data_IF_455647324931
#
_entry.id   IF_455647324931
#
_cell.length_a   1.000
_cell.length_b   1.000
_cell.length_c   1.000
_cell.angle_alpha   90.00
_cell.angle_beta   90.00
_cell.angle_gamma   90.00
#
_symmetry.space_group_name_H-M   'P 1'
#
loop_
_entity.id
_entity.type
_entity.pdbx_description
1 polymer ?
#
# COMPACT_ATOMS: atom_id res chain seq x y z
N UNK A 1 -11.32 62.14 7.99
CA UNK A 1 -11.56 60.76 7.80
C UNK A 1 -10.96 59.95 8.05
N UNK A 2 -10.83 58.60 8.81
CA UNK A 2 -9.24 57.83 9.20
C UNK A 2 -9.72 56.72 8.01
N UNK A 3 -8.79 56.84 6.96
CA UNK A 3 -8.52 55.56 6.12
C UNK A 3 -8.32 54.08 6.69
N UNK A 4 -8.79 53.73 7.57
CA UNK A 4 -8.33 52.31 7.92
C UNK A 4 -7.86 50.78 6.48
N UNK A 5 -6.99 50.78 6.21
CA UNK A 5 -6.04 50.29 5.25
C UNK A 5 -6.17 49.09 5.63
N UNK A 6 -7.08 48.35 5.44
CA UNK A 6 -7.21 46.71 5.55
C UNK A 6 -5.90 45.90 4.57
N UNK A 7 -5.26 45.09 5.42
CA UNK A 7 -4.29 44.59 4.88
C UNK A 7 -4.89 43.21 4.83
N UNK A 8 -5.07 42.11 3.45
CA UNK A 8 -5.51 41.53 2.83
C UNK A 8 -4.04 40.25 2.52
N UNK A 9 -2.70 40.35 2.64
CA UNK A 9 -1.48 39.76 2.70
C UNK A 9 -1.84 38.70 3.20
N UNK A 10 -2.47 38.00 4.08
CA UNK A 10 -2.74 36.71 5.04
C UNK A 10 -3.83 35.55 3.72
N UNK A 11 -4.41 36.31 2.60
CA UNK A 11 -5.14 35.65 1.53
C UNK A 11 -4.02 34.72 0.99
N UNK A 12 -3.13 35.02 0.56
CA UNK A 12 -1.85 34.73 -0.53
C UNK A 12 -1.41 33.12 0.30
N UNK A 13 -1.78 32.72 1.41
CA UNK A 13 -2.09 31.37 2.17
C UNK A 13 -3.00 30.21 1.35
N UNK A 14 -3.97 30.95 1.10
CA UNK A 14 -4.94 30.09 0.63
C UNK A 14 -4.66 28.97 -0.45
N UNK A 15 -3.53 28.67 -1.39
CA UNK A 15 -3.47 28.33 -1.81
C UNK A 15 -2.45 27.03 -1.52
N UNK A 16 -1.64 27.17 -0.63
CA UNK A 16 -0.53 26.60 0.12
C UNK A 16 -1.57 25.87 1.17
N UNK A 17 -2.58 25.98 1.27
CA UNK A 17 -3.42 25.73 2.61
C UNK A 17 -4.40 24.59 1.89
N UNK A 18 -4.75 25.03 0.73
CA UNK A 18 -5.89 23.59 -0.09
C UNK A 18 -5.10 22.93 -1.00
N UNK A 19 -3.67 23.18 -1.43
CA UNK A 19 -2.72 22.20 -1.28
C UNK A 19 -2.03 21.11 -0.46
N UNK A 20 -1.86 21.74 0.78
CA UNK A 20 -2.11 20.21 1.83
C UNK A 20 -3.06 19.90 2.43
N UNK A 21 -4.16 20.28 2.60
CA UNK A 21 -5.94 19.74 2.34
C UNK A 21 -5.80 18.53 1.81
N UNK A 22 -5.58 18.59 0.39
CA UNK A 22 -5.43 17.44 -0.99
C UNK A 22 -4.26 16.73 -0.75
N UNK A 23 -3.25 16.66 -0.18
CA UNK A 23 -2.33 16.04 0.39
C UNK A 23 -2.97 15.09 1.66
N UNK A 24 -3.30 15.61 2.31
CA UNK A 24 -3.75 15.09 3.49
C UNK A 24 -4.74 14.27 3.60
N UNK A 25 -5.88 14.85 2.36
CA UNK A 25 -7.17 13.80 1.75
C UNK A 25 -6.57 12.54 1.49
N UNK A 26 -5.20 12.58 0.47
CA UNK A 26 -4.86 11.37 -0.45
C UNK A 26 -4.22 10.67 0.46
N UNK A 27 -2.94 11.07 1.85
CA UNK A 27 -2.78 10.14 2.90
C UNK A 27 -3.85 9.65 3.87
N UNK A 28 -4.64 9.86 4.14
CA UNK A 28 -5.91 9.80 4.69
C UNK A 28 -6.71 8.41 3.83
N UNK A 29 -6.92 8.60 2.79
CA UNK A 29 -7.71 7.89 2.28
C UNK A 29 -6.60 6.03 1.95
N UNK A 30 -5.32 6.38 1.81
CA UNK A 30 -4.76 5.48 2.01
C UNK A 30 -4.25 5.00 3.35
N UNK A 31 -3.94 5.51 4.09
CA UNK A 31 -4.33 4.91 5.34
C UNK A 31 -5.85 4.18 5.42
N UNK A 32 -7.07 4.37 5.52
CA UNK A 32 -8.33 4.15 5.92
C UNK A 32 -8.19 2.87 4.91
N UNK A 33 -7.54 2.76 3.54
CA UNK A 33 -7.30 1.41 2.75
C UNK A 33 -6.22 0.14 3.48
N UNK A 34 -5.58 0.94 4.09
CA UNK A 34 -4.77 -0.03 5.07
C UNK A 34 -5.46 -0.61 6.56
N UNK A 35 -6.09 0.30 7.02
CA UNK A 35 -6.77 0.12 8.18
C UNK A 35 -7.86 -0.63 8.25
N UNK A 36 -8.71 -0.85 7.35
CA UNK A 36 -10.05 -1.26 6.65
C UNK A 36 -9.67 -3.09 7.47
N UNK A 37 -10.51 -3.72 7.99
CA UNK A 37 -10.22 -5.08 8.46
C UNK A 37 -9.69 -5.44 6.72
N UNK A 38 -8.55 -6.36 6.59
CA UNK A 38 -8.47 -6.47 5.38
C UNK A 38 -9.23 -7.86 5.01
N UNK A 39 -9.75 -8.17 3.78
CA UNK A 39 -10.24 -9.42 3.79
C UNK A 39 -9.50 -10.22 3.92
N UNK A 40 -8.40 -10.18 3.85
CA UNK A 40 -7.25 -10.80 3.36
C UNK A 40 -6.14 -10.68 4.30
N UNK A 41 -5.68 -11.73 5.02
CA UNK A 41 -4.24 -11.84 5.67
C UNK A 41 -3.18 -12.10 4.72
N UNK A 42 -2.99 -11.03 3.96
CA UNK A 42 -1.61 -10.99 2.99
C UNK A 42 -0.26 -11.56 3.00
N UNK A 43 -0.15 -12.03 4.61
CA UNK A 43 0.92 -12.93 4.97
C UNK A 43 1.18 -13.99 4.60
N UNK A 44 -0.11 -14.44 4.38
CA UNK A 44 -0.48 -15.76 4.13
C UNK A 44 -0.55 -16.08 2.49
N UNK A 45 0.01 -17.26 2.22
CA UNK A 45 -0.09 -17.53 0.50
C UNK A 45 -1.59 -18.14 0.03
N UNK A 46 -2.21 -18.65 1.49
CA UNK A 46 -4.08 -18.93 1.08
C UNK A 46 -4.89 -17.89 0.48
N UNK A 47 -4.35 -16.63 1.06
CA UNK A 47 -4.96 -15.39 1.41
C UNK A 47 -4.38 -14.48 -0.05
N UNK A 48 -3.17 -14.48 -0.12
CA UNK A 48 -2.79 -14.07 -1.40
C UNK A 48 -2.88 -14.42 -2.58
N UNK A 49 -3.23 -16.21 -2.86
CA UNK A 49 -3.62 -16.05 -4.23
C UNK A 49 -5.29 -15.98 -4.15
N UNK A 50 -5.86 -15.70 -3.19
CA UNK A 50 -7.27 -15.19 -3.07
C UNK A 50 -7.52 -13.74 -3.89
N UNK A 51 -6.38 -13.27 -3.07
CA UNK A 51 -6.55 -11.68 -3.50
C UNK A 51 -5.66 -10.97 -4.79
N UNK A 52 -5.04 -12.33 -5.33
CA UNK A 52 -4.29 -12.16 -6.53
C UNK A 52 -5.83 -12.84 -7.67
N UNK A 53 -6.42 -13.44 -7.32
CA UNK A 53 -7.02 -14.40 -7.99
C UNK A 53 -6.40 -15.65 -9.12
N UNK A 54 -5.39 -15.65 -8.49
CA UNK A 54 -4.14 -16.78 -9.40
C UNK A 54 -4.01 -18.17 -8.21
N UNK A 55 -4.14 -19.36 -9.24
CA UNK A 55 -4.23 -20.45 -8.59
C UNK A 55 -3.01 -20.46 -7.73
N UNK A 56 -2.66 -21.60 -6.98
CA UNK A 56 -1.30 -21.99 -5.99
C UNK A 56 -0.52 -22.19 -6.78
N UNK A 57 -0.61 -23.02 -7.65
CA UNK A 57 0.63 -23.28 -8.66
C UNK A 57 1.03 -22.39 -9.63
N UNK A 58 0.55 -20.93 -9.38
CA UNK A 58 0.76 -19.74 -9.99
C UNK A 58 1.99 -19.32 -9.13
N UNK A 59 1.39 -19.28 -7.92
CA UNK A 59 2.28 -18.73 -6.78
C UNK A 59 3.57 -19.44 -6.91
N UNK A 60 3.58 -20.54 -7.04
CA UNK A 60 4.89 -21.50 -6.90
C UNK A 60 5.85 -21.28 -8.02
N UNK A 61 4.99 -20.97 -9.40
CA UNK A 61 5.49 -20.52 -10.79
C UNK A 61 6.23 -19.45 -10.43
N UNK A 62 5.58 -18.46 -9.47
CA UNK A 62 6.17 -16.89 -9.50
C UNK A 62 6.97 -16.86 -8.74
N UNK A 63 7.34 -17.84 -7.58
CA UNK A 63 8.56 -18.03 -6.45
C UNK A 63 9.61 -18.55 -7.63
N UNK A 64 9.97 -19.38 -8.54
CA UNK A 64 10.35 -20.47 -9.24
C UNK A 64 10.91 -19.55 -10.07
N UNK A 65 10.32 -18.41 -11.02
CA UNK A 65 11.00 -17.91 -11.87
C UNK A 65 11.19 -16.18 -11.33
N UNK A 66 11.60 -16.56 -10.47
CA UNK A 66 12.17 -14.78 -9.06
C UNK A 66 10.95 -13.99 -10.07
N UNK A 67 9.42 -13.70 -10.41
CA UNK A 67 8.36 -12.73 -10.08
C UNK A 67 8.39 -12.35 -8.74
N UNK A 68 8.12 -13.41 -8.18
CA UNK A 68 8.18 -13.38 -6.55
C UNK A 68 9.68 -13.17 -5.55
N UNK A 69 10.01 -12.11 -6.02
CA UNK A 69 11.61 -12.15 -5.24
C UNK A 69 11.82 -12.08 -3.49
N UNK A 70 12.37 -13.43 -3.24
CA UNK A 70 12.73 -13.86 -1.49
C UNK A 70 13.41 -12.06 -1.40
N UNK A 71 13.09 -11.66 0.18
CA UNK A 71 13.57 -10.41 0.31
C UNK A 71 12.82 -9.23 0.49
N UNK A 72 12.21 -9.48 -0.91
CA UNK A 72 11.26 -8.56 -0.78
C UNK A 72 9.57 -8.73 -0.92
N UNK A 73 8.97 -9.71 -2.10
CA UNK A 73 7.47 -9.84 -2.45
C UNK A 73 7.78 -11.09 -0.80
N UNK A 74 8.40 -12.03 -0.03
CA UNK A 74 8.03 -13.07 0.64
C UNK A 74 9.46 -13.01 1.19
N UNK A 75 9.61 -13.53 2.46
CA UNK A 75 10.66 -14.14 3.57
C UNK A 75 10.41 -15.69 3.92
N UNK A 76 11.52 -16.28 3.97
CA UNK A 76 11.33 -17.77 4.78
C UNK A 76 11.60 -17.49 6.31
N UNK A 77 11.32 -17.89 6.50
CA UNK A 77 11.20 -18.09 8.68
C UNK A 77 11.57 -19.18 8.77
N UNK A 78 12.27 -20.12 9.80
CA UNK A 78 12.61 -21.47 10.22
C UNK A 78 11.96 -21.44 11.48
N UNK A 79 10.45 -22.18 11.86
CA UNK A 79 10.32 -22.45 12.97
C UNK A 79 10.37 -23.71 13.93
N UNK A 80 11.20 -24.50 14.44
CA UNK A 80 11.60 -25.56 14.78
C UNK A 80 11.96 -26.02 13.80
N UNK A 81 11.26 -27.20 13.18
CA UNK A 81 11.74 -27.81 11.66
C UNK A 81 11.07 -27.48 10.41
N UNK A 82 10.42 -26.35 10.51
CA UNK A 82 9.48 -25.79 9.34
C UNK A 82 10.15 -24.83 8.78
N UNK A 83 10.13 -24.81 7.71
CA UNK A 83 10.44 -23.55 6.48
C UNK A 83 8.80 -22.95 6.57
N UNK A 84 8.62 -21.84 7.00
CA UNK A 84 7.35 -21.12 6.79
C UNK A 84 7.42 -19.87 5.74
N UNK A 85 6.69 -19.63 4.59
CA UNK A 85 6.47 -18.65 3.94
C UNK A 85 5.94 -17.84 4.61
N UNK A 86 6.39 -16.41 4.45
CA UNK A 86 5.54 -15.13 5.06
C UNK A 86 5.67 -14.14 3.54
N UNK A 87 4.72 -13.40 3.16
CA UNK A 87 4.68 -12.39 1.92
C UNK A 87 4.46 -11.72 2.83
N UNK A 88 4.65 -10.37 2.12
CA UNK A 88 4.97 -8.99 2.68
C UNK A 88 4.18 -8.09 1.63
N UNK A 89 2.82 -7.57 2.77
CA UNK A 89 1.46 -6.93 2.15
C UNK A 89 1.60 -6.13 0.94
N UNK A 90 2.71 -5.50 1.27
CA UNK A 90 2.72 -4.07 0.55
C UNK A 90 3.57 -4.38 -1.07
N UNK A 91 4.40 -5.23 -1.24
CA UNK A 91 4.86 -5.77 -2.11
C UNK A 91 3.56 -6.89 -3.12
N UNK A 92 2.67 -7.25 -2.16
CA UNK A 92 1.96 -7.85 -3.07
C UNK A 92 0.75 -7.23 -3.58
N UNK A 93 0.26 -5.87 -2.66
CA UNK A 93 -0.37 -4.98 -3.39
C UNK A 93 0.31 -4.29 -4.35
N UNK A 94 1.32 -4.03 -4.16
CA UNK A 94 1.81 -3.11 -5.63
C UNK A 94 2.25 -3.79 -7.20
N UNK A 95 2.01 -4.99 -6.58
CA UNK A 95 2.43 -6.48 -8.05
C UNK A 95 1.25 -6.02 -8.10
N UNK A 96 0.02 -6.18 -7.76
CA UNK A 96 -1.06 -6.72 -8.69
C UNK A 96 -1.39 -4.97 -9.00
N UNK A 97 -1.36 -3.84 -8.58
CA UNK A 97 -1.83 -2.76 -9.00
C UNK A 97 -0.67 -2.50 -10.51
N UNK A 98 0.69 -3.15 -10.50
CA UNK A 98 1.37 -2.89 -11.45
C UNK A 98 0.73 -4.05 -12.52
N UNK A 99 -0.21 -4.96 -12.66
CA UNK A 99 -0.44 -6.18 -13.34
C UNK A 99 -1.75 -5.39 -14.09
N UNK A 100 -3.02 -4.11 -13.51
CA UNK A 100 -3.85 -3.88 -13.68
C UNK A 100 -3.81 -2.58 -14.43
N UNK A 101 -2.34 -1.87 -14.84
CA UNK A 101 -1.88 -1.03 -15.61
C UNK A 101 -1.31 -1.87 -17.18
#
# INVERSE_FOLDING_TARGET
MNNTVIDFSVLSLLPAIAESIEQLKKENEELKYHLQPQKYDLSKRADVRKFLGISDSTIAKYMREQIFKEGYHFFREIKGSKSIIIFVSGAIEEFKKSKER
#
